data_IF_748093267530
#
_entry.id   IF_748093267530
#
_cell.length_a   1.000
_cell.length_b   1.000
_cell.length_c   1.000
_cell.angle_alpha   90.00
_cell.angle_beta   90.00
_cell.angle_gamma   90.00
#
_symmetry.space_group_name_H-M   'P 1'
#
loop_
_entity.id
_entity.type
_entity.pdbx_description
1 polymer ?
#
# COMPACT_ATOMS: atom_id res chain seq x y z
N UNK A 1 -6.69 14.35 -1.23
CA UNK A 1 -5.03 14.89 -1.46
C UNK A 1 -4.79 13.57 -2.66
N UNK A 2 -3.88 14.69 -3.55
CA UNK A 2 -3.26 14.18 -4.42
C UNK A 2 -2.29 14.45 -4.88
N UNK A 3 -1.26 13.63 -5.68
CA UNK A 3 0.19 13.51 -6.08
C UNK A 3 0.19 14.51 -7.42
N UNK A 4 1.27 15.37 -7.26
CA UNK A 4 1.69 16.01 -8.49
C UNK A 4 2.48 14.67 -9.46
N UNK A 5 2.28 14.91 -10.75
CA UNK A 5 2.78 14.43 -11.82
C UNK A 5 4.01 14.11 -11.48
N UNK A 6 4.42 15.39 -11.29
CA UNK A 6 6.78 15.63 -11.43
C UNK A 6 6.39 16.48 -9.74
N UNK A 7 6.37 15.76 -9.06
CA UNK A 7 6.87 16.28 -7.43
C UNK A 7 8.40 16.55 -6.90
N UNK A 8 8.73 17.44 -6.64
CA UNK A 8 10.03 17.72 -6.36
C UNK A 8 10.57 17.47 -4.91
N UNK A 9 9.30 17.14 -4.16
CA UNK A 9 9.20 17.29 -2.56
C UNK A 9 9.19 15.87 -2.19
N UNK A 10 9.47 14.77 -3.28
CA UNK A 10 9.72 13.51 -3.37
C UNK A 10 10.92 13.01 -3.86
N UNK A 11 11.79 13.76 -4.31
CA UNK A 11 13.12 13.29 -5.25
C UNK A 11 12.54 12.92 -6.99
N UNK A 12 11.57 13.32 -7.00
CA UNK A 12 11.50 13.71 -8.37
C UNK A 12 10.43 12.03 -8.77
N UNK A 13 10.45 11.09 -7.73
CA UNK A 13 9.91 9.96 -7.57
C UNK A 13 8.35 10.00 -7.83
N UNK A 14 7.62 9.42 -8.54
CA UNK A 14 6.25 9.16 -9.25
C UNK A 14 5.86 8.59 -8.49
N UNK A 15 4.70 8.76 -8.20
CA UNK A 15 3.60 7.43 -7.06
C UNK A 15 3.08 6.85 -8.22
N UNK A 16 2.82 5.39 -8.31
CA UNK A 16 3.20 4.39 -6.75
C UNK A 16 4.60 4.13 -7.06
N UNK A 17 5.38 3.96 -6.07
CA UNK A 17 6.36 3.04 -5.82
C UNK A 17 6.15 1.63 -5.74
N UNK A 18 4.71 1.26 -4.39
CA UNK A 18 4.66 0.34 -4.48
C UNK A 18 2.98 -0.31 -4.43
N UNK A 19 2.23 -1.22 -4.58
CA UNK A 19 1.30 -1.70 -4.65
C UNK A 19 0.70 -2.76 -3.96
N UNK A 20 -0.64 -2.97 -4.08
CA UNK A 20 -0.73 -4.38 -3.90
C UNK A 20 -2.67 -4.75 -4.50
N UNK A 21 -2.67 -6.20 -4.87
CA UNK A 21 -3.92 -5.75 -5.51
C UNK A 21 -5.06 -5.61 -5.03
N UNK A 22 -5.62 -4.44 -6.53
CA UNK A 22 -6.95 -3.56 -5.67
C UNK A 22 -6.80 -2.21 -5.56
N UNK A 23 -5.14 -1.85 -5.60
CA UNK A 23 -4.37 -0.44 -5.38
C UNK A 23 -4.92 0.23 -6.43
N UNK A 24 -5.46 1.19 -6.49
CA UNK A 24 -6.49 2.46 -7.87
C UNK A 24 -5.93 3.76 -7.02
N UNK A 25 -5.78 4.35 -8.09
CA UNK A 25 -5.46 5.96 -8.09
C UNK A 25 -6.42 6.57 -9.55
N UNK A 26 -6.21 7.62 -9.57
CA UNK A 26 -6.70 8.45 -10.86
C UNK A 26 -5.71 9.54 -11.27
N UNK A 27 -5.74 9.91 -12.38
CA UNK A 27 -5.18 10.71 -13.14
C UNK A 27 -5.49 11.76 -13.03
N UNK A 28 -5.50 12.78 -12.39
CA UNK A 28 -5.97 14.60 -12.68
C UNK A 28 -5.75 15.25 -13.54
N UNK A 29 -6.38 14.98 -14.35
CA UNK A 29 -6.24 16.60 -15.52
C UNK A 29 -6.42 17.93 -15.26
N UNK A 30 -6.42 19.00 -16.02
CA UNK A 30 -6.89 19.90 -15.89
C UNK A 30 -8.10 19.95 -16.99
N UNK A 31 -9.58 20.78 -16.50
CA UNK A 31 -10.48 20.48 -17.22
C UNK A 31 -11.58 19.26 -16.51
N UNK A 32 -12.14 18.85 -17.71
CA UNK A 32 -13.12 17.69 -17.46
C UNK A 32 -12.32 16.14 -17.63
N UNK A 33 -12.29 15.44 -16.95
CA UNK A 33 -11.94 14.13 -17.41
C UNK A 33 -12.29 13.66 -18.35
N UNK A 34 -13.88 14.14 -19.19
CA UNK A 34 -14.47 13.20 -20.15
C UNK A 34 -13.94 14.04 -21.30
N UNK A 35 -13.02 15.25 -21.44
CA UNK A 35 -12.46 15.75 -22.26
C UNK A 35 -11.15 14.79 -22.92
N UNK A 36 -10.87 14.08 -22.43
CA UNK A 36 -9.83 12.81 -22.62
C UNK A 36 -10.37 11.40 -22.92
N UNK A 37 -9.23 10.91 -23.82
CA UNK A 37 -9.20 9.65 -23.95
C UNK A 37 -7.99 8.66 -23.12
N UNK A 38 -8.29 7.75 -22.44
CA UNK A 38 -7.49 7.31 -21.24
C UNK A 38 -6.68 5.57 -22.03
N UNK A 39 -5.58 5.35 -22.07
CA UNK A 39 -5.03 4.02 -22.19
C UNK A 39 -3.41 3.87 -21.71
N UNK A 40 -3.56 2.25 -21.69
CA UNK A 40 -2.19 2.03 -20.83
C UNK A 40 -1.32 2.25 -22.34
N UNK A 41 -0.11 2.29 -22.35
CA UNK A 41 0.72 2.40 -23.77
C UNK A 41 2.12 1.44 -23.75
N UNK A 42 2.72 1.16 -22.32
CA UNK A 42 2.95 0.32 -21.64
C UNK A 42 2.43 -0.33 -20.31
N UNK A 43 2.34 -2.12 -20.24
CA UNK A 43 1.81 -2.66 -19.28
C UNK A 43 2.57 -3.39 -19.00
N UNK A 44 3.71 -4.09 -18.78
CA UNK A 44 4.33 -5.37 -18.45
C UNK A 44 4.42 -6.15 -17.60
N UNK A 45 3.54 -7.21 -17.93
CA UNK A 45 2.87 -8.42 -16.92
C UNK A 45 1.68 -8.20 -17.35
N UNK A 46 1.22 -7.01 -17.63
CA UNK A 46 -0.47 -6.94 -18.16
C UNK A 46 -1.49 -7.15 -16.57
N UNK A 47 -1.12 -6.75 -15.87
CA UNK A 47 -1.36 -6.37 -14.41
C UNK A 47 -2.30 -5.14 -13.93
N UNK A 48 -2.10 -4.46 -14.94
CA UNK A 48 -3.03 -2.59 -15.26
C UNK A 48 -3.92 -2.61 -15.61
N UNK A 49 -5.02 -2.02 -15.27
CA UNK A 49 -5.98 -1.52 -16.26
C UNK A 49 -6.21 0.17 -16.00
N UNK A 50 -6.76 0.87 -16.88
CA UNK A 50 -7.23 2.33 -17.07
C UNK A 50 -8.67 2.28 -17.19
N UNK A 51 -9.71 2.89 -16.66
CA UNK A 51 -10.82 2.89 -17.21
C UNK A 51 -11.33 4.38 -17.86
N UNK A 52 -12.45 4.89 -18.10
CA UNK A 52 -12.77 6.07 -18.67
C UNK A 52 -12.77 7.30 -18.05
N UNK A 53 -12.62 7.08 -16.60
CA UNK A 53 -12.37 8.48 -16.19
C UNK A 53 -10.47 8.53 -15.43
N UNK A 54 -9.70 7.74 -16.35
CA UNK A 54 -8.40 7.71 -15.79
C UNK A 54 -8.38 7.03 -14.50
N UNK A 55 -9.40 6.26 -14.04
CA UNK A 55 -9.22 5.88 -12.65
C UNK A 55 -7.85 4.48 -13.13
N UNK A 56 -6.46 4.67 -12.68
CA UNK A 56 -5.92 3.12 -12.27
C UNK A 56 -5.89 2.32 -12.31
N UNK A 57 -6.04 0.93 -12.23
CA UNK A 57 -6.10 -0.29 -11.31
C UNK A 57 -4.75 -1.30 -11.71
N UNK A 58 -4.67 -1.74 -10.14
CA UNK A 58 -3.76 -2.09 -10.33
C UNK A 58 -3.61 -3.56 -9.54
N UNK A 59 -4.31 -4.91 -11.13
CA UNK A 59 -4.53 -6.11 -10.70
C UNK A 59 -3.56 -7.05 -10.25
N UNK A 60 -2.68 -7.17 -10.69
CA UNK A 60 -1.26 -7.86 -10.48
C UNK A 60 0.00 -6.94 -10.80
N UNK A 61 1.35 -7.48 -9.87
CA UNK A 61 2.24 -6.87 -9.72
C UNK A 61 2.92 -6.69 -11.10
N UNK A 62 3.43 -5.27 -11.67
CA UNK A 62 4.00 -5.30 -13.16
C UNK A 62 5.10 -5.45 -13.03
N UNK A 63 5.69 -6.07 -13.80
CA UNK A 63 7.37 -6.46 -14.17
C UNK A 63 8.12 -5.64 -14.33
N UNK A 64 7.61 -4.10 -14.45
CA UNK A 64 8.65 -2.83 -15.15
C UNK A 64 7.54 -1.75 -15.20
N UNK A 65 8.17 -0.66 -15.64
CA UNK A 65 7.41 0.57 -15.49
C UNK A 65 6.30 0.24 -16.74
N UNK A 66 4.73 1.06 -15.98
CA UNK A 66 3.31 1.01 -16.90
C UNK A 66 3.64 2.52 -16.85
N UNK A 67 3.07 2.82 -18.42
CA UNK A 67 2.83 4.20 -19.02
C UNK A 67 0.94 4.34 -18.94
N UNK A 68 0.74 5.13 -18.55
CA UNK A 68 -0.62 5.78 -18.82
C UNK A 68 -0.90 6.68 -19.73
N UNK A 69 -1.95 6.78 -20.91
CA UNK A 69 -1.61 7.97 -21.76
C UNK A 69 -3.00 8.73 -21.43
N UNK A 70 -2.98 9.57 -21.61
CA UNK A 70 -4.43 10.82 -21.42
C UNK A 70 -4.15 11.39 -22.55
N UNK A 71 -5.23 11.33 -23.76
CA UNK A 71 -5.00 11.87 -25.10
C UNK A 71 -6.42 13.26 -25.01
N UNK A 72 -6.13 14.56 -25.62
CA UNK A 72 -7.00 14.91 -25.37
C UNK A 72 -8.20 14.92 -26.60
N UNK A 73 -9.07 14.98 -26.45
CA UNK A 73 -10.15 14.49 -27.32
C UNK A 73 -10.20 15.62 -28.60
N UNK A 74 -10.55 16.54 -28.18
CA UNK A 74 -10.11 18.07 -30.07
C UNK A 74 -8.95 17.98 -30.18
N UNK A 75 -8.45 17.38 -29.68
CA UNK A 75 -6.41 18.07 -30.34
C UNK A 75 -5.60 16.52 -30.08
N UNK A 76 -5.60 15.60 -31.53
CA UNK A 76 -5.47 14.23 -30.81
C UNK A 76 -3.42 13.67 -30.59
N UNK A 77 -3.34 15.53 -31.25
CA UNK A 77 -2.09 15.67 -30.94
C UNK A 77 -1.40 16.18 -29.49
N UNK A 78 -2.67 16.30 -28.74
CA UNK A 78 -2.18 16.75 -26.88
C UNK A 78 -2.30 15.67 -26.11
N UNK A 79 -1.07 14.54 -25.78
CA UNK A 79 -0.96 13.68 -25.11
C UNK A 79 0.36 14.36 -24.31
N UNK A 80 -0.55 13.61 -22.90
CA UNK A 80 -0.03 13.31 -21.30
C UNK A 80 0.42 12.01 -20.71
N UNK A 81 1.52 11.77 -21.09
CA UNK A 81 2.12 10.38 -19.92
C UNK A 81 2.26 10.91 -18.75
N UNK A 82 2.21 9.53 -18.53
CA UNK A 82 2.16 9.04 -16.83
C UNK A 82 2.75 7.98 -16.89
N UNK A 83 4.36 7.81 -16.16
CA UNK A 83 5.10 6.20 -16.22
C UNK A 83 5.51 6.74 -14.65
N UNK A 84 4.92 5.08 -14.00
CA UNK A 84 5.18 4.84 -12.80
C UNK A 84 5.52 3.74 -13.08
N UNK A 85 6.80 3.07 -11.81
CA UNK A 85 6.63 1.84 -11.21
C UNK A 85 6.51 1.26 -9.89
N UNK A 86 5.37 0.40 -9.87
CA UNK A 86 4.81 -0.06 -8.05
C UNK A 86 5.43 -1.60 -8.18
N UNK A 87 6.88 -1.68 -8.77
CA UNK A 87 7.55 -2.87 -8.33
C UNK A 87 8.50 -3.18 -7.18
N UNK A 88 8.65 -2.08 -6.12
CA UNK A 88 9.43 -2.29 -4.89
C UNK A 88 8.91 -2.82 -3.96
N UNK A 89 7.83 -2.21 -3.37
CA UNK A 89 7.16 -3.62 -3.01
C UNK A 89 5.67 -3.61 -3.36
N UNK A 90 5.48 -4.77 -3.30
CA UNK A 90 3.96 -5.95 -3.97
C UNK A 90 3.74 -6.56 -2.01
N UNK A 91 2.50 -5.54 -1.86
CA UNK A 91 1.65 -6.24 -0.26
C UNK A 91 0.84 -7.14 -1.58
N UNK A 92 0.96 -8.97 -0.72
CA UNK A 92 -0.17 -9.30 -0.92
C UNK A 92 -0.91 -9.68 0.15
N UNK A 93 -2.38 -9.19 0.67
CA UNK A 93 -2.90 -9.71 2.01
C UNK A 93 -3.56 -10.67 2.04
N UNK A 94 -3.77 -11.97 2.47
CA UNK A 94 -4.19 -13.10 2.63
C UNK A 94 -5.88 -12.65 3.16
N UNK A 95 -6.76 -13.43 2.23
CA UNK A 95 -7.89 -12.87 2.61
C UNK A 95 -8.40 -14.12 3.52
N UNK A 96 -9.32 -13.63 4.53
CA UNK A 96 -9.96 -14.32 5.38
C UNK A 96 -9.10 -14.62 6.59
N UNK A 97 -7.46 -14.63 6.38
CA UNK A 97 -6.65 -14.87 7.48
C UNK A 97 -6.57 -14.00 8.50
N UNK A 98 -7.27 -14.75 9.40
CA UNK A 98 -6.98 -14.49 11.34
C UNK A 98 -6.15 -15.55 12.18
N UNK A 99 -5.10 -15.22 12.00
CA UNK A 99 -4.22 -16.49 13.27
C UNK A 99 -3.04 -16.43 13.90
N UNK A 100 -2.77 -16.97 14.74
CA UNK A 100 -1.42 -16.99 15.74
C UNK A 100 0.10 -16.81 14.45
N UNK A 101 0.76 -16.30 14.89
CA UNK A 101 2.49 -15.87 14.14
C UNK A 101 2.69 -17.11 13.84
N UNK A 102 2.58 -18.32 14.70
CA UNK A 102 3.32 -19.45 14.13
C UNK A 102 2.31 -20.16 13.18
N UNK A 103 1.25 -19.93 12.67
CA UNK A 103 0.39 -20.25 11.55
C UNK A 103 1.10 -19.75 10.31
N UNK A 104 0.90 -18.21 10.61
CA UNK A 104 1.49 -17.17 9.86
C UNK A 104 2.83 -17.50 9.30
N UNK A 105 3.80 -18.09 9.82
CA UNK A 105 5.01 -18.18 9.23
C UNK A 105 4.58 -19.77 8.43
N UNK A 106 3.04 -20.19 8.48
CA UNK A 106 3.78 -21.96 7.77
C UNK A 106 3.51 -20.98 6.62
N UNK A 107 2.41 -20.20 6.04
CA UNK A 107 1.63 -19.83 5.02
C UNK A 107 2.64 -18.55 4.39
N UNK A 108 3.55 -17.55 5.32
CA UNK A 108 4.25 -16.92 4.55
C UNK A 108 5.56 -16.51 5.18
N UNK A 109 6.67 -17.59 4.95
CA UNK A 109 7.99 -17.25 5.62
C UNK A 109 8.50 -15.96 5.82
N UNK A 110 9.07 -16.11 6.94
CA UNK A 110 9.50 -14.99 7.82
C UNK A 110 10.74 -13.76 6.64
N UNK A 111 10.65 -14.59 5.57
CA UNK A 111 11.53 -13.92 4.75
C UNK A 111 10.33 -12.63 3.87
N UNK A 112 9.35 -13.28 3.11
CA UNK A 112 8.28 -13.04 2.56
C UNK A 112 7.09 -12.22 3.71
N UNK A 113 7.57 -12.26 4.98
CA UNK A 113 6.54 -11.34 5.73
C UNK A 113 7.17 -9.49 5.85
N UNK A 114 6.31 -9.00 5.53
CA UNK A 114 6.60 -7.66 5.29
C UNK A 114 6.88 -7.36 6.85
N UNK A 115 7.99 -5.77 7.15
CA UNK A 115 8.31 -5.34 7.82
C UNK A 115 7.46 -4.24 8.62
N UNK A 116 7.49 -3.77 9.67
CA UNK A 116 6.93 -2.38 9.91
C UNK A 116 7.33 -1.13 9.12
N UNK A 117 8.82 -1.19 8.87
CA UNK A 117 8.89 0.04 8.20
C UNK A 117 9.01 -0.50 6.86
N UNK A 118 8.57 -1.58 6.33
CA UNK A 118 7.81 -1.60 4.53
C UNK A 118 6.63 -1.05 4.87
N UNK A 119 5.60 -0.96 5.72
CA UNK A 119 4.27 -0.65 5.79
C UNK A 119 4.27 1.00 6.46
N UNK A 120 4.95 1.43 7.24
CA UNK A 120 4.86 2.74 7.64
C UNK A 120 5.94 3.37 7.70
N UNK A 121 6.23 4.78 7.78
CA UNK A 121 7.29 5.02 7.76
C UNK A 121 7.23 6.02 9.48
N UNK A 122 6.58 5.44 10.28
CA UNK A 122 6.73 5.65 11.51
C UNK A 122 8.07 5.44 12.02
N UNK A 123 8.50 7.03 12.29
CA UNK A 123 10.28 7.09 13.49
C UNK A 123 9.45 5.92 14.68
N UNK A 124 10.08 4.83 14.98
CA UNK A 124 9.99 3.93 16.47
C UNK A 124 10.65 4.80 17.46
N UNK A 125 9.71 5.56 18.07
CA UNK A 125 10.88 6.39 19.45
C UNK A 125 10.73 5.07 20.30
N UNK A 126 11.62 5.24 21.07
CA UNK A 126 11.48 4.41 22.22
C UNK A 126 10.28 4.67 22.99
N UNK A 127 9.62 3.13 23.95
CA UNK A 127 8.39 3.11 24.43
C UNK A 127 7.16 2.83 23.73
N UNK A 128 7.47 1.60 22.62
CA UNK A 128 6.30 1.41 22.09
C UNK A 128 6.00 -0.20 23.24
N UNK A 129 5.00 0.36 24.33
CA UNK A 129 3.82 -0.54 25.14
C UNK A 129 3.06 -0.36 24.68
N UNK A 130 2.26 -1.94 25.50
CA UNK A 130 0.78 -2.51 24.72
C UNK A 130 0.25 -2.04 23.75
N UNK A 131 -0.24 -3.15 22.72
CA UNK A 131 -1.75 -2.96 21.85
C UNK A 131 -1.44 -1.77 20.89
N UNK A 132 -1.32 -0.24 20.84
CA UNK A 132 -1.17 -0.21 20.15
C UNK A 132 -0.60 1.68 20.31
N UNK A 133 0.67 2.15 20.68
CA UNK A 133 1.17 2.85 20.93
C UNK A 133 1.42 4.37 19.86
N UNK A 134 2.02 4.20 18.80
CA UNK A 134 1.70 5.44 17.88
C UNK A 134 0.27 5.30 17.25
N UNK A 135 -0.64 6.06 17.57
CA UNK A 135 -1.45 6.44 16.33
C UNK A 135 -1.06 7.60 15.14
N UNK A 136 -2.04 7.38 14.17
CA UNK A 136 -1.62 7.95 12.93
C UNK A 136 0.20 7.55 12.73
N UNK A 137 0.63 6.22 12.88
CA UNK A 137 2.36 6.17 12.49
C UNK A 137 2.42 6.25 11.34
N UNK A 138 2.03 7.30 10.56
CA UNK A 138 2.89 7.31 8.91
C UNK A 138 1.82 8.72 9.07
N UNK A 139 2.69 9.45 8.07
CA UNK A 139 2.73 10.70 7.10
C UNK A 139 2.63 10.28 5.70
N UNK A 140 1.60 10.55 4.68
CA UNK A 140 1.32 10.95 3.43
C UNK A 140 2.61 10.95 2.91
N UNK A 141 3.18 10.42 1.48
CA UNK A 141 4.39 10.73 1.13
C UNK A 141 4.62 9.83 -0.16
N UNK A 142 5.25 10.29 -1.34
CA UNK A 142 5.92 9.51 -2.05
C UNK A 142 7.21 8.59 -2.40
N UNK A 143 7.55 7.95 -2.41
CA UNK A 143 8.84 7.01 -2.60
C UNK A 143 9.25 6.43 -0.89
N UNK A 144 8.28 6.54 0.02
CA UNK A 144 8.60 6.37 1.42
C UNK A 144 8.37 4.90 1.51
N UNK A 145 6.92 4.73 1.69
CA UNK A 145 6.32 3.16 2.13
C UNK A 145 4.81 3.25 1.83
N UNK A 146 4.51 1.62 1.81
CA UNK A 146 3.14 1.56 1.38
C UNK A 146 2.21 2.54 1.84
N UNK A 147 1.50 2.30 3.21
CA UNK A 147 0.86 3.10 3.99
C UNK A 147 1.04 4.59 3.83
N UNK A 148 2.14 5.30 3.39
CA UNK A 148 2.57 6.56 3.11
C UNK A 148 1.83 7.12 1.84
N UNK A 149 2.74 5.72 0.73
CA UNK A 149 1.63 6.10 -0.27
C UNK A 149 -0.02 5.34 -1.19
N UNK A 150 -0.38 4.46 0.08
CA UNK A 150 -1.96 4.57 -0.11
C UNK A 150 -2.75 5.02 1.02
N UNK A 151 -2.61 5.34 1.86
CA UNK A 151 -3.04 5.38 3.01
C UNK A 151 -4.09 4.64 3.64
N UNK A 152 -4.75 4.58 4.44
CA UNK A 152 -5.58 3.29 4.80
C UNK A 152 -6.51 2.78 3.99
N UNK A 153 -5.59 1.29 4.04
CA UNK A 153 -6.07 0.48 3.43
C UNK A 153 -7.48 -0.46 3.68
N UNK A 154 -8.67 0.47 3.69
CA UNK A 154 -10.04 -0.30 3.84
C UNK A 154 -10.89 -0.14 3.00
N UNK A 155 -11.66 -1.15 3.63
CA UNK A 155 -12.76 -1.10 2.16
C UNK A 155 -13.41 -0.23 1.55
N UNK A 156 -13.65 0.73 2.06
CA UNK A 156 -14.26 2.17 1.57
C UNK A 156 -13.71 2.60 0.98
N UNK A 157 -12.52 2.87 0.98
CA UNK A 157 -10.89 3.12 0.06
C UNK A 157 -10.84 2.21 -1.13
N UNK A 158 -11.39 1.52 -1.14
CA UNK A 158 -10.73 0.10 -1.80
C UNK A 158 -11.62 -1.27 -1.71
N UNK A 159 -12.64 -1.43 -2.60
CA UNK A 159 -13.68 -2.09 -2.76
C UNK A 159 -13.08 -3.78 -2.74
N UNK A 160 -12.26 -3.78 -3.85
CA UNK A 160 -11.69 -4.88 -4.60
C UNK A 160 -10.36 -5.54 -3.18
N UNK A 161 -10.45 -5.28 -2.16
CA UNK A 161 -9.34 -5.57 -1.13
C UNK A 161 -9.42 -7.17 -0.60
N UNK A 162 -8.23 -8.06 -0.66
CA UNK A 162 -8.28 -8.81 0.22
C UNK A 162 -7.77 -8.31 1.89
N UNK A 163 -7.62 -7.17 2.00
CA UNK A 163 -6.97 -6.73 2.99
C UNK A 163 -8.77 -6.48 4.36
N UNK A 164 -8.26 -6.65 5.69
CA UNK A 164 -8.84 -6.94 6.32
C UNK A 164 -10.19 -5.46 6.67
N UNK A 165 -11.56 -5.65 6.95
CA UNK A 165 -11.98 -4.24 7.37
C UNK A 165 -12.95 -4.50 8.67
N UNK A 166 -12.02 -4.45 9.60
CA UNK A 166 -12.49 -4.63 11.12
C UNK A 166 -11.53 -3.79 11.94
N UNK A 167 -12.19 -3.07 12.85
CA UNK A 167 -11.91 -1.73 13.49
C UNK A 167 -10.42 -2.53 14.26
N UNK A 168 -9.81 -3.79 14.44
CA UNK A 168 -8.92 -4.17 14.95
C UNK A 168 -7.89 -4.98 13.65
N UNK A 169 -8.19 -4.23 12.51
CA UNK A 169 -7.10 -5.33 11.60
C UNK A 169 -5.43 -4.57 11.86
N UNK A 170 -4.43 -5.45 12.65
CA UNK A 170 -3.56 -5.57 12.72
C UNK A 170 -3.15 -6.53 11.76
N UNK A 171 -2.08 -6.37 11.32
CA UNK A 171 -1.18 -7.19 10.40
C UNK A 171 0.28 -7.72 10.96
N UNK A 172 0.55 -9.04 11.50
CA UNK A 172 2.05 -9.63 11.64
C UNK A 172 2.97 -9.33 11.09
N UNK A 173 3.71 -8.77 11.82
CA UNK A 173 5.56 -8.35 10.46
C UNK A 173 6.75 -8.67 11.23
N UNK A 174 7.23 -9.04 10.43
CA UNK A 174 8.49 -10.13 10.40
C UNK A 174 9.53 -9.28 12.01
N UNK A 175 9.31 -7.57 12.23
CA UNK A 175 9.86 -7.52 13.29
C UNK A 175 9.49 -7.67 15.31
N UNK A 176 10.81 -7.94 15.72
CA UNK A 176 10.66 -8.01 17.46
C UNK A 176 11.03 -6.82 17.70
N UNK A 177 10.83 -6.52 18.93
CA UNK A 177 10.86 -5.69 20.18
C UNK A 177 10.58 -5.97 21.54
N UNK A 178 12.29 -6.20 21.59
CA UNK A 178 12.23 -6.64 22.86
C UNK A 178 12.39 -5.93 24.12
N UNK A 179 12.14 -4.64 24.13
CA UNK A 179 11.89 -3.38 25.13
C UNK A 179 10.73 -3.45 25.84
N UNK A 180 9.82 -4.00 25.22
CA UNK A 180 8.38 -3.94 25.94
C UNK A 180 8.50 -4.97 27.13
N UNK A 181 7.49 -4.48 28.21
CA UNK A 181 6.65 -5.29 28.83
C UNK A 181 5.36 -6.41 28.77
N UNK A 182 4.76 -6.25 27.78
CA UNK A 182 4.15 -6.81 26.87
C UNK A 182 3.97 -7.78 26.25
N UNK A 183 4.70 -7.77 25.04
CA UNK A 183 4.94 -8.77 23.82
C UNK A 183 5.42 -8.08 23.36
N UNK A 184 6.68 -8.90 21.97
CA UNK A 184 7.53 -8.60 21.46
C UNK A 184 7.46 -8.59 20.19
N UNK A 185 6.32 -8.96 19.64
CA UNK A 185 6.01 -8.51 18.03
C UNK A 185 5.80 -7.31 17.75
N UNK A 186 5.88 -6.65 16.91
CA UNK A 186 5.83 -5.44 16.25
C UNK A 186 3.91 -5.99 15.28
N UNK A 187 3.37 -5.37 15.52
CA UNK A 187 2.06 -4.94 14.88
C UNK A 187 1.40 -3.66 14.19
N UNK A 188 1.13 -3.83 12.88
CA UNK A 188 0.61 -2.06 12.25
C UNK A 188 -0.71 -2.72 11.86
N UNK A 189 -1.65 -1.71 12.22
CA UNK A 189 -2.69 -1.62 12.34
C UNK A 189 -3.24 -1.15 10.60
N UNK A 190 -4.03 -1.55 9.54
CA UNK A 190 -4.07 -0.56 7.92
C UNK A 190 -4.89 -0.10 8.22
N UNK A 191 -6.10 0.43 8.64
CA UNK A 191 -7.29 1.18 8.55
C UNK A 191 -6.99 2.18 9.66
N UNK A 192 -5.83 2.17 10.62
CA UNK A 192 -5.69 3.80 11.87
C UNK A 192 -4.10 3.99 11.55
N UNK A 193 -3.34 2.84 10.94
CA UNK A 193 -2.08 3.50 10.62
C UNK A 193 -1.34 3.33 12.01
N UNK A 194 -1.66 2.40 13.23
CA UNK A 194 -1.36 2.35 14.46
C UNK A 194 -0.47 1.61 14.29
N UNK A 195 0.46 1.33 14.51
CA UNK A 195 2.30 0.12 15.56
C UNK A 195 1.89 0.26 17.08
N UNK A 196 2.07 -0.91 17.32
CA UNK A 196 2.08 -1.54 18.42
C UNK A 196 3.07 -2.42 18.73
N UNK A 197 3.24 -3.15 19.53
CA UNK A 197 3.83 -4.54 19.81
C UNK A 197 2.70 -5.61 20.62
N UNK A 198 2.69 -7.00 19.91
CA UNK A 198 1.80 -7.75 21.14
C UNK A 198 2.67 -9.06 20.95
N UNK A 199 1.74 -10.03 21.61
CA UNK A 199 2.27 -11.53 22.46
C UNK A 199 2.88 -12.11 21.08
N UNK A 200 3.76 -12.63 21.06
CA UNK A 200 4.48 -14.28 20.16
C UNK A 200 3.98 -15.01 20.67
N UNK A 201 3.79 -15.39 22.03
CA UNK A 201 3.12 -16.83 22.47
C UNK A 201 1.58 -17.07 22.37
N UNK A 202 1.22 -17.38 21.61
CA UNK A 202 0.05 -18.03 21.49
C UNK A 202 -1.71 -17.56 21.91
N UNK A 203 -1.57 -16.32 22.62
CA UNK A 203 -2.98 -15.65 22.56
C UNK A 203 -3.60 -14.33 21.65
N UNK A 204 -2.68 -14.47 20.88
CA UNK A 204 -2.83 -13.25 19.74
C UNK A 204 -2.91 -13.79 18.29
N UNK A 205 -3.88 -13.27 17.57
CA UNK A 205 -4.41 -13.57 16.26
C UNK A 205 -4.28 -12.28 15.24
N UNK A 206 -3.80 -12.30 14.31
CA UNK A 206 -3.57 -11.13 13.05
C UNK A 206 -3.83 -11.07 11.82
N UNK A 207 -4.22 -9.89 10.93
CA UNK A 207 -3.98 -10.69 9.52
C UNK A 207 -2.80 -11.04 9.29
N UNK A 208 -2.94 -11.16 7.53
CA UNK A 208 -1.83 -11.64 7.28
C UNK A 208 -1.47 -10.64 5.82
N UNK A 209 -0.18 -10.27 6.06
CA UNK A 209 0.40 -9.79 4.43
C UNK A 209 1.52 -10.12 4.00
N UNK A 210 1.98 -11.04 2.92
CA UNK A 210 3.11 -10.84 2.45
C UNK A 210 3.58 -10.15 1.29
N UNK A 211 4.73 -10.38 1.04
CA UNK A 211 5.76 -9.88 -0.41
C UNK A 211 4.67 -10.81 -1.71
#
# INVERSE_FOLDING_TARGET
MGFKVNPIESGSRKFPITAFPGARFQLIMSGSQTDYRYRLVSNPGGGVSIDQNGMVKLNSKPSGNVTARAILIRDERVKFDYTFNPTTVWANPVKDFFNTRRIALQQCDINNLLSYKVLTNAPITHGLNHGMVINNGFTRSIGERLFPEWGYTLRQSYPDLNWADRDNDRYWTKNYYDQSDYGNVIDVNAGYGHVGVDCDLGGCSYFLVCQ
#
